data_IF_384259083341
#
_entry.id   IF_384259083341
#
_cell.length_a   1.000
_cell.length_b   1.000
_cell.length_c   1.000
_cell.angle_alpha   90.00
_cell.angle_beta   90.00
_cell.angle_gamma   90.00
#
_symmetry.space_group_name_H-M   'P 1'
#
loop_
_entity.id
_entity.type
_entity.pdbx_description
1 polymer ?
#
# COMPACT_ATOMS: atom_id res chain seq x y z
N UNK A 1 -30.24 -17.71 -28.87
CA UNK A 1 -29.78 -17.89 -28.33
C UNK A 1 -28.39 -16.94 -28.69
N UNK A 2 -28.36 -15.76 -27.50
CA UNK A 2 -27.54 -15.03 -27.57
C UNK A 2 -27.00 -14.41 -26.37
N UNK A 3 -25.88 -14.72 -25.86
CA UNK A 3 -25.41 -14.97 -24.41
C UNK A 3 -24.52 -13.17 -24.76
N UNK A 4 -25.03 -12.26 -23.88
CA UNK A 4 -24.16 -11.66 -23.60
C UNK A 4 -22.93 -11.80 -22.57
N UNK A 5 -21.69 -12.04 -22.48
CA UNK A 5 -21.03 -12.14 -21.49
C UNK A 5 -20.94 -10.28 -20.99
N UNK A 6 -20.28 -10.17 -19.42
CA UNK A 6 -20.48 -8.99 -19.07
C UNK A 6 -18.80 -9.27 -19.06
N UNK A 7 -18.43 -8.32 -18.72
CA UNK A 7 -16.67 -7.98 -18.49
C UNK A 7 -16.20 -7.94 -17.19
N UNK A 8 -15.18 -8.48 -17.86
CA UNK A 8 -13.78 -9.07 -16.70
C UNK A 8 -13.07 -7.68 -16.49
N UNK A 9 -12.97 -7.62 -15.45
CA UNK A 9 -12.44 -6.55 -14.68
C UNK A 9 -11.20 -6.92 -14.00
N UNK A 10 -10.19 -6.70 -14.45
CA UNK A 10 -8.74 -6.57 -13.98
C UNK A 10 -7.75 -7.36 -12.83
N UNK A 11 -7.28 -8.06 -13.12
CA UNK A 11 -6.15 -8.38 -12.53
C UNK A 11 -5.08 -7.75 -12.79
N UNK A 12 -4.14 -7.09 -11.95
CA UNK A 12 -3.13 -6.46 -12.23
C UNK A 12 -1.60 -6.92 -11.63
N UNK A 13 -1.36 -8.33 -11.82
CA UNK A 13 0.10 -9.30 -12.08
C UNK A 13 0.30 -9.46 -13.30
N UNK A 14 0.52 -8.90 -14.13
CA UNK A 14 1.35 -9.55 -15.08
C UNK A 14 2.52 -8.32 -15.41
N UNK A 15 3.89 -8.52 -15.25
CA UNK A 15 5.07 -7.57 -15.23
C UNK A 15 5.41 -7.51 -17.16
N UNK A 16 4.67 -6.62 -17.56
CA UNK A 16 4.56 -6.31 -19.11
C UNK A 16 5.80 -6.33 -19.10
N UNK A 17 6.73 -7.42 -20.01
CA UNK A 17 8.02 -7.21 -20.99
C UNK A 17 8.33 -6.27 -21.47
N UNK A 18 9.65 -5.45 -20.89
CA UNK A 18 10.24 -3.94 -21.17
C UNK A 18 11.33 -4.46 -21.92
N UNK A 19 10.56 -4.83 -22.76
CA UNK A 19 11.38 -4.97 -24.73
C UNK A 19 12.29 -3.71 -24.20
N UNK A 20 13.99 -4.27 -24.20
CA UNK A 20 14.98 -3.64 -24.34
C UNK A 20 15.04 -2.93 -25.90
N UNK A 21 14.89 -1.37 -26.09
CA UNK A 21 15.53 -1.23 -27.17
C UNK A 21 17.22 -1.89 -27.41
N UNK A 22 17.12 -2.64 -28.75
CA UNK A 22 18.55 -2.86 -28.56
C UNK A 22 19.74 -2.13 -28.62
N UNK A 23 20.43 -1.75 -27.93
CA UNK A 23 21.43 -0.81 -28.37
C UNK A 23 21.91 -0.65 -29.54
N UNK A 24 22.29 0.73 -30.66
CA UNK A 24 23.35 0.23 -31.67
C UNK A 24 24.13 0.99 -30.80
N UNK A 25 25.11 -0.09 -31.67
CA UNK A 25 26.90 -0.07 -31.01
C UNK A 25 27.51 0.69 -31.90
N UNK A 26 27.06 1.95 -31.29
CA UNK A 26 27.46 3.10 -32.12
C UNK A 26 28.32 4.03 -30.79
N UNK A 27 29.79 4.81 -31.11
CA UNK A 27 30.38 5.22 -30.02
C UNK A 27 29.86 6.08 -29.25
N UNK A 28 29.85 6.49 -28.02
CA UNK A 28 29.53 6.90 -26.66
C UNK A 28 29.84 8.44 -27.10
N UNK A 29 29.01 9.15 -27.99
CA UNK A 29 29.47 10.77 -27.72
C UNK A 29 29.18 11.30 -26.61
N UNK A 30 29.55 12.19 -26.13
CA UNK A 30 30.17 12.69 -24.99
C UNK A 30 28.96 13.44 -24.45
N UNK A 31 28.08 13.79 -25.89
CA UNK A 31 26.68 14.49 -25.32
C UNK A 31 25.43 13.12 -25.27
N UNK A 32 25.77 12.18 -25.20
CA UNK A 32 24.69 10.80 -24.72
C UNK A 32 25.13 10.25 -22.87
N UNK A 33 25.78 11.06 -22.76
CA UNK A 33 26.40 10.69 -21.23
C UNK A 33 25.53 11.49 -20.15
N UNK A 34 24.80 12.38 -20.31
CA UNK A 34 23.55 12.67 -19.40
C UNK A 34 22.45 12.37 -19.54
N UNK A 35 21.97 12.09 -20.89
CA UNK A 35 20.42 11.46 -21.06
C UNK A 35 20.49 10.27 -20.70
N UNK A 36 21.81 9.10 -20.54
CA UNK A 36 21.78 7.79 -19.63
C UNK A 36 22.00 7.85 -18.34
N UNK A 37 22.67 9.13 -17.90
CA UNK A 37 22.43 9.25 -16.42
C UNK A 37 21.01 9.56 -15.90
N UNK A 38 20.17 10.24 -16.50
CA UNK A 38 18.96 10.81 -16.19
C UNK A 38 17.83 9.58 -16.17
N UNK A 39 18.00 8.51 -17.34
CA UNK A 39 17.80 7.27 -17.74
C UNK A 39 17.77 6.46 -16.54
N UNK A 40 19.35 6.42 -15.86
CA UNK A 40 19.22 5.63 -14.72
C UNK A 40 18.78 5.95 -13.62
N UNK A 41 18.90 7.23 -13.62
CA UNK A 41 18.12 7.94 -12.18
C UNK A 41 16.79 7.95 -12.11
N UNK A 42 15.94 7.93 -13.09
CA UNK A 42 14.55 7.70 -13.19
C UNK A 42 14.40 5.68 -12.94
N UNK A 43 15.13 4.56 -13.32
CA UNK A 43 14.76 3.59 -13.09
C UNK A 43 15.47 3.13 -11.85
N UNK A 44 16.47 3.93 -11.25
CA UNK A 44 16.31 3.86 -9.48
C UNK A 44 15.31 4.12 -9.00
N UNK A 45 14.90 5.71 -9.20
CA UNK A 45 13.37 5.92 -8.38
C UNK A 45 12.42 4.65 -8.49
N UNK A 46 11.90 4.38 -9.65
CA UNK A 46 11.07 3.55 -9.84
C UNK A 46 11.34 2.03 -9.41
N UNK A 47 12.75 1.92 -9.21
CA UNK A 47 12.85 0.38 -8.37
C UNK A 47 13.23 0.85 -6.80
N UNK A 48 12.83 2.28 -6.16
CA UNK A 48 12.78 2.87 -5.19
C UNK A 48 11.33 3.02 -4.32
N UNK A 49 10.31 3.11 -5.40
CA UNK A 49 9.20 3.00 -5.08
C UNK A 49 8.92 1.73 -4.41
N UNK A 50 8.53 1.58 -2.91
CA UNK A 50 8.37 -0.35 -2.40
C UNK A 50 7.33 -0.78 -3.08
N UNK A 51 7.38 -1.41 -3.56
CA UNK A 51 6.54 -2.22 -4.82
C UNK A 51 6.36 -3.20 -3.51
N UNK A 52 4.97 -2.73 -2.22
CA UNK A 52 4.68 -2.94 -1.29
C UNK A 52 3.99 -4.35 -1.56
N UNK A 53 4.27 -5.62 -1.40
CA UNK A 53 3.45 -6.77 -1.08
C UNK A 53 2.41 -5.86 -0.06
N UNK A 54 0.79 -5.54 -0.83
CA UNK A 54 0.00 -5.86 0.05
C UNK A 54 -0.57 -6.15 1.43
N UNK A 55 0.53 -5.70 2.09
CA UNK A 55 0.84 -5.86 3.41
C UNK A 55 -0.72 -6.27 3.94
N UNK A 56 -1.73 -6.88 3.93
CA UNK A 56 -2.53 -7.30 4.35
C UNK A 56 -2.63 -6.42 6.28
N UNK A 57 -2.36 -5.61 6.58
CA UNK A 57 -2.01 -4.93 7.99
C UNK A 57 -2.66 -4.08 8.08
N UNK A 58 -4.05 -3.83 7.51
CA UNK A 58 -4.88 -2.82 7.90
C UNK A 58 -6.07 -3.32 8.32
N UNK A 59 -6.53 -3.23 9.57
CA UNK A 59 -7.87 -4.19 10.08
C UNK A 59 -8.96 -3.89 9.39
N UNK A 60 -9.17 -2.69 8.59
CA UNK A 60 -10.28 -2.40 7.43
C UNK A 60 -9.95 -2.80 6.23
N UNK A 61 -9.19 -3.05 5.84
CA UNK A 61 -8.60 -3.84 4.28
C UNK A 61 -8.99 -5.26 5.07
N UNK A 62 -8.73 -6.11 5.89
CA UNK A 62 -9.23 -7.22 6.23
C UNK A 62 -10.37 -7.51 6.29
N UNK A 63 -11.35 -6.17 7.04
CA UNK A 63 -12.99 -6.56 7.25
C UNK A 63 -13.40 -6.39 6.02
N UNK A 64 -12.88 -5.67 4.37
CA UNK A 64 -13.56 -5.69 3.42
C UNK A 64 -13.21 -7.06 2.87
N UNK A 65 -12.28 -7.55 2.65
CA UNK A 65 -11.96 -9.30 2.32
C UNK A 65 -13.29 -10.15 3.10
N UNK A 66 -12.77 -9.94 4.03
CA UNK A 66 -14.07 -10.75 5.08
C UNK A 66 -15.25 -10.59 4.46
N UNK A 67 -15.49 -9.11 3.76
CA UNK A 67 -16.69 -9.03 3.58
C UNK A 67 -17.34 -9.69 2.45
N UNK A 68 -16.22 -8.94 1.60
CA UNK A 68 -16.20 -10.02 0.02
C UNK A 68 -16.67 -11.50 0.36
N UNK A 69 -15.86 -11.85 0.84
CA UNK A 69 -16.07 -13.78 1.57
C UNK A 69 -17.63 -13.88 1.57
N UNK A 70 -18.16 -12.83 2.33
CA UNK A 70 -19.43 -13.61 2.86
C UNK A 70 -20.16 -12.92 2.35
N UNK A 71 -20.05 -12.28 1.32
CA UNK A 71 -20.57 -11.66 0.33
C UNK A 71 -21.17 -13.53 -0.86
N UNK A 72 -19.94 -13.39 -1.09
CA UNK A 72 -19.65 -15.01 -2.25
C UNK A 72 -20.16 -16.17 -1.70
N UNK A 73 -20.13 -16.36 -0.17
CA UNK A 73 -21.02 -17.31 0.03
C UNK A 73 -22.24 -17.53 -0.04
N UNK A 74 -22.92 -17.00 -0.65
CA UNK A 74 -24.79 -16.52 -1.06
C UNK A 74 -24.86 -16.31 -2.08
N UNK A 75 -24.02 -15.60 -3.03
CA UNK A 75 -23.96 -14.72 -4.42
C UNK A 75 -24.09 -16.51 -5.19
N UNK A 76 -25.03 -16.55 -6.14
CA UNK A 76 -25.68 -17.62 -6.79
C UNK A 76 -25.77 -18.76 -6.18
N UNK A 77 -26.09 -19.12 -4.75
CA UNK A 77 -26.21 -20.67 -3.89
C UNK A 77 -27.14 -20.29 -3.12
N UNK A 78 -28.06 -21.52 -3.27
CA UNK A 78 -29.13 -21.94 -2.58
C UNK A 78 -28.92 -22.14 -0.93
N UNK A 79 -28.37 -20.81 -0.08
CA UNK A 79 -27.87 -21.73 1.23
C UNK A 79 -29.49 -21.08 2.25
N UNK A 80 -29.53 -21.56 3.54
CA UNK A 80 -30.67 -21.43 4.16
C UNK A 80 -30.45 -20.45 5.34
N UNK A 81 -31.39 -19.63 5.62
CA UNK A 81 -31.69 -18.31 6.35
C UNK A 81 -31.35 -19.03 8.06
N UNK A 82 -30.48 -18.71 9.01
CA UNK A 82 -30.68 -18.99 10.32
C UNK A 82 -29.41 -20.26 10.28
N UNK A 83 -29.05 -20.23 9.36
CA UNK A 83 -27.65 -21.65 9.37
C UNK A 83 -26.16 -21.02 8.88
N UNK A 84 -25.41 -21.24 9.84
CA UNK A 84 -24.54 -20.79 9.98
C UNK A 84 -23.03 -21.61 8.93
N UNK A 85 -22.63 -20.74 7.85
CA UNK A 85 -21.26 -21.45 7.34
C UNK A 85 -19.94 -21.28 7.28
N UNK A 86 -18.68 -22.29 7.38
CA UNK A 86 -17.67 -21.43 7.16
C UNK A 86 -17.29 -20.42 5.88
N UNK A 87 -16.59 -19.56 6.59
CA UNK A 87 -15.84 -18.70 5.27
C UNK A 87 -14.83 -19.40 4.62
N UNK A 88 -14.64 -19.16 3.25
CA UNK A 88 -13.69 -19.34 2.48
C UNK A 88 -13.02 -18.51 2.08
N UNK A 89 -12.17 -18.26 2.99
CA UNK A 89 -10.66 -16.83 2.69
C UNK A 89 -9.98 -17.14 2.53
N UNK A 90 -9.06 -16.12 1.36
CA UNK A 90 -8.01 -16.38 1.01
C UNK A 90 -6.81 -16.60 1.51
N UNK A 91 -5.86 -17.44 0.68
CA UNK A 91 -4.32 -17.84 1.27
C UNK A 91 -3.61 -16.98 2.94
N UNK A 92 -3.52 -15.61 2.32
CA UNK A 92 -3.57 -14.90 3.24
C UNK A 92 -4.07 -14.56 4.56
N UNK A 93 -5.39 -15.15 4.19
CA UNK A 93 -6.35 -15.07 5.94
C UNK A 93 -6.57 -16.78 6.09
N UNK A 94 -5.74 -17.48 5.85
CA UNK A 94 -6.39 -18.89 6.05
C UNK A 94 -6.12 -19.24 7.58
N UNK A 95 -4.99 -18.75 8.56
CA UNK A 95 -5.17 -18.47 10.02
C UNK A 95 -6.74 -17.90 10.61
N UNK A 96 -6.98 -17.06 9.78
CA UNK A 96 -8.37 -16.72 10.50
C UNK A 96 -9.78 -17.49 9.94
N UNK A 97 -10.35 -18.02 11.02
CA UNK A 97 -11.29 -18.73 11.08
C UNK A 97 -12.61 -17.83 11.09
N UNK A 98 -13.41 -17.88 9.89
CA UNK A 98 -14.26 -17.34 9.63
C UNK A 98 -15.81 -17.67 9.46
N UNK A 99 -17.19 -17.70 9.85
CA UNK A 99 -18.41 -17.91 9.98
C UNK A 99 -19.14 -16.56 9.36
N UNK A 100 -20.01 -17.00 8.71
CA UNK A 100 -21.32 -16.17 8.03
C UNK A 100 -23.18 -16.75 8.59
N UNK A 101 -23.50 -16.38 8.96
CA UNK A 101 -25.04 -16.54 8.67
C UNK A 101 -26.05 -15.48 8.38
N UNK A 102 -26.76 -15.54 7.40
CA UNK A 102 -28.03 -15.01 6.96
C UNK A 102 -29.26 -14.73 7.78
N UNK A 103 -29.45 -13.77 8.33
CA UNK A 103 -30.62 -13.15 9.31
C UNK A 103 -31.72 -12.45 8.42
N UNK A 104 -32.94 -12.67 9.21
CA UNK A 104 -33.96 -11.42 8.57
C UNK A 104 -33.85 -10.45 9.85
N UNK A 105 -33.71 -9.05 9.46
CA UNK A 105 -33.34 -8.14 10.41
C UNK A 105 -34.42 -8.24 11.73
N UNK A 106 -35.36 -8.11 11.47
CA UNK A 106 -36.72 -8.37 12.34
C UNK A 106 -36.83 -9.54 12.75
N UNK A 107 -36.28 -10.80 12.20
CA UNK A 107 -36.10 -12.18 13.34
C UNK A 107 -35.22 -11.88 14.30
N UNK A 108 -34.03 -11.83 13.99
CA UNK A 108 -33.33 -11.47 14.28
C UNK A 108 -33.63 -10.35 15.91
N UNK A 109 -33.61 -9.26 15.61
CA UNK A 109 -34.55 -8.69 16.72
C UNK A 109 -35.06 -9.03 17.55
N UNK A 110 -36.58 -10.27 17.32
CA UNK A 110 -37.28 -10.53 17.71
C UNK A 110 -36.45 -11.45 18.87
N UNK A 111 -35.64 -12.69 18.39
CA UNK A 111 -34.85 -13.77 18.61
C UNK A 111 -33.50 -14.04 19.13
N UNK A 112 -32.87 -13.06 18.93
CA UNK A 112 -31.99 -13.00 18.89
C UNK A 112 -30.90 -14.34 18.09
N UNK A 113 -29.71 -14.55 18.68
CA UNK A 113 -28.75 -15.80 18.07
C UNK A 113 -28.28 -16.17 19.74
N UNK A 114 -28.40 -17.76 20.20
CA UNK A 114 -27.74 -17.86 21.78
C UNK A 114 -26.72 -18.22 21.16
N UNK A 115 -26.19 -19.30 20.46
CA UNK A 115 -24.40 -19.48 20.35
C UNK A 115 -24.50 -19.11 18.49
N UNK A 116 -23.36 -18.07 18.35
CA UNK A 116 -22.53 -17.93 16.95
C UNK A 116 -21.07 -17.88 17.43
N UNK A 117 -20.81 -19.02 17.28
CA UNK A 117 -19.26 -19.06 17.83
C UNK A 117 -19.34 -18.80 19.38
N UNK A 118 -17.99 -17.86 19.69
CA UNK A 118 -18.10 -17.05 21.24
C UNK A 118 -19.22 -15.98 21.14
N UNK A 119 -20.02 -15.91 20.45
CA UNK A 119 -20.78 -14.77 20.31
C UNK A 119 -22.09 -15.09 20.91
N UNK A 120 -23.09 -14.36 21.19
CA UNK A 120 -24.50 -14.76 21.97
C UNK A 120 -25.04 -12.83 21.31
N UNK A 121 -26.05 -13.28 20.52
CA UNK A 121 -27.13 -12.01 20.38
C UNK A 121 -28.10 -11.70 20.58
N UNK A 122 -28.34 -10.87 21.93
CA UNK A 122 -29.34 -10.95 22.80
C UNK A 122 -30.51 -10.36 21.59
N UNK A 123 -31.99 -10.72 22.67
CA UNK A 123 -33.39 -9.88 21.50
C UNK A 123 -32.95 -8.44 21.63
N UNK A 124 -33.67 -7.49 20.81
CA UNK A 124 -33.74 -6.23 20.94
C UNK A 124 -32.62 -5.39 20.19
N UNK A 125 -31.86 -6.41 19.08
CA UNK A 125 -30.99 -5.54 17.93
C UNK A 125 -31.81 -4.99 17.42
N UNK A 126 -31.59 -3.71 16.98
CA UNK A 126 -31.48 -3.05 15.76
C UNK A 126 -30.95 -2.79 15.23
N UNK A 127 -31.50 -2.10 13.26
CA UNK A 127 -30.36 -2.10 12.30
C UNK A 127 -31.44 -0.52 11.83
N UNK A 128 -30.91 1.16 12.64
CA UNK A 128 -31.45 1.31 12.11
C UNK A 128 -31.46 1.69 9.95
N UNK A 129 -32.93 2.27 10.02
CA UNK A 129 -32.74 2.55 8.66
C UNK A 129 -33.58 1.37 7.31
N UNK A 130 -33.49 0.41 7.86
CA UNK A 130 -33.88 -1.00 7.42
C UNK A 130 -34.64 -1.71 7.72
N UNK A 131 -35.59 -1.99 6.81
CA UNK A 131 -36.99 -2.54 7.12
C UNK A 131 -36.97 -4.32 7.72
N UNK A 132 -38.14 -4.34 8.58
CA UNK A 132 -37.95 -5.71 9.43
C UNK A 132 -37.58 -6.58 8.35
N UNK A 133 -37.80 -6.80 7.22
CA UNK A 133 -37.98 -7.78 6.51
C UNK A 133 -36.50 -8.20 5.90
N UNK A 134 -35.96 -7.66 6.04
CA UNK A 134 -34.41 -6.62 4.77
C UNK A 134 -33.69 -8.07 5.44
N UNK A 135 -32.89 -8.42 4.69
CA UNK A 135 -31.45 -9.71 4.82
C UNK A 135 -30.68 -8.82 5.31
N UNK A 136 -29.67 -9.34 6.01
CA UNK A 136 -28.56 -8.94 6.40
C UNK A 136 -27.88 -10.60 6.48
N UNK A 137 -26.16 -9.77 6.92
CA UNK A 137 -25.09 -11.40 7.23
C UNK A 137 -24.85 -10.85 8.27
N UNK A 138 -24.69 -11.63 9.14
CA UNK A 138 -24.11 -11.44 10.09
C UNK A 138 -22.26 -12.68 10.16
N UNK A 139 -21.28 -11.92 10.29
CA UNK A 139 -20.15 -12.62 10.10
C UNK A 139 -19.48 -12.91 11.38
N UNK A 140 -18.79 -14.11 11.64
CA UNK A 140 -17.90 -14.12 13.01
C UNK A 140 -16.41 -14.38 12.44
N UNK A 141 -15.57 -13.71 12.95
CA UNK A 141 -14.62 -13.86 12.77
C UNK A 141 -13.26 -13.98 14.14
N UNK A 142 -12.60 -14.85 14.24
CA UNK A 142 -11.60 -15.07 15.00
C UNK A 142 -9.98 -14.95 14.24
N UNK A 143 -9.41 -13.92 15.02
CA UNK A 143 -8.42 -14.09 13.52
C UNK A 143 -6.96 -14.67 14.55
N UNK A 144 -7.27 -15.56 15.35
CA UNK A 144 -5.75 -16.48 15.79
C UNK A 144 -4.37 -15.92 16.11
N UNK A 145 -3.51 -15.89 14.85
CA UNK A 145 -2.43 -15.55 15.31
C UNK A 145 -2.05 -14.18 14.30
N UNK A 146 -3.21 -13.51 13.68
CA UNK A 146 -3.53 -12.15 13.06
C UNK A 146 -3.77 -10.91 14.19
N UNK A 147 -3.63 -11.74 15.26
CA UNK A 147 -4.61 -10.69 16.71
C UNK A 147 -3.61 -9.73 16.28
N UNK A 148 -2.26 -9.59 16.57
CA UNK A 148 -1.02 -8.83 16.23
C UNK A 148 -1.55 -7.37 15.02
N UNK A 149 -2.58 -7.41 14.04
CA UNK A 149 -2.56 -6.64 13.37
C UNK A 149 -3.67 -5.07 14.78
N UNK A 150 -4.17 -5.63 15.29
CA UNK A 150 -4.77 -5.07 16.80
C UNK A 150 -3.92 -4.47 17.73
N UNK A 151 -2.34 -4.54 17.90
CA UNK A 151 -1.86 -4.22 18.74
C UNK A 151 -1.96 -3.11 18.84
N UNK A 152 -1.38 -2.07 18.15
CA UNK A 152 -1.29 -1.20 18.13
C UNK A 152 -3.10 -0.12 18.85
N UNK A 153 -4.26 -0.65 18.28
CA UNK A 153 -5.16 -0.18 19.15
C UNK A 153 -5.21 -0.16 20.44
N UNK A 154 -3.99 -1.29 21.20
CA UNK A 154 -4.48 -1.58 22.23
C UNK A 154 -3.61 -0.71 23.08
N UNK A 155 -2.17 -0.69 22.22
CA UNK A 155 -1.47 0.23 22.88
C UNK A 155 -1.82 2.11 23.08
N UNK A 156 -2.66 2.63 22.25
CA UNK A 156 -3.42 3.52 21.84
C UNK A 156 -4.53 3.75 22.96
N UNK A 157 -5.08 2.82 23.24
CA UNK A 157 -6.29 2.73 23.97
C UNK A 157 -6.07 3.20 25.62
N UNK A 158 -4.70 2.44 25.69
CA UNK A 158 -3.55 3.22 27.09
C UNK A 158 -2.84 2.10 27.31
N UNK A 159 -2.04 1.83 26.66
CA UNK A 159 -1.44 0.60 26.86
C UNK A 159 -0.96 -0.81 27.18
N UNK A 160 -2.34 -1.54 27.26
CA UNK A 160 -2.64 -2.84 27.05
C UNK A 160 -1.98 -3.28 25.84
N UNK A 161 -1.56 -4.65 26.32
CA UNK A 161 -1.38 -5.91 25.80
C UNK A 161 -2.62 -6.92 25.58
N UNK A 162 -2.53 -7.85 24.09
CA UNK A 162 -3.20 -8.32 24.29
C UNK A 162 -3.19 -9.84 24.68
N UNK A 163 -4.17 -10.21 25.26
CA UNK A 163 -4.19 -11.91 25.94
C UNK A 163 -4.95 -12.44 25.42
N UNK A 164 -5.61 -12.58 24.05
CA UNK A 164 -6.63 -13.52 23.90
C UNK A 164 -6.15 -13.15 22.07
N UNK A 165 -6.58 -14.22 21.34
CA UNK A 165 -7.10 -13.67 20.02
C UNK A 165 -8.43 -13.05 20.24
N UNK A 166 -8.13 -12.02 18.63
CA UNK A 166 -8.79 -10.99 18.63
C UNK A 166 -10.63 -11.64 17.92
N UNK A 167 -11.79 -11.49 18.55
CA UNK A 167 -12.76 -12.08 17.73
C UNK A 167 -13.54 -10.87 16.97
N UNK A 168 -13.88 -10.97 15.82
CA UNK A 168 -15.04 -10.04 15.17
C UNK A 168 -15.92 -10.64 15.17
N UNK A 169 -17.61 -9.81 15.48
CA UNK A 169 -19.22 -10.12 15.44
C UNK A 169 -19.33 -8.51 14.38
N UNK A 170 -19.37 -8.95 13.21
CA UNK A 170 -19.99 -7.71 11.83
C UNK A 170 -21.30 -7.75 11.51
N UNK A 171 -21.79 -7.04 11.22
CA UNK A 171 -22.96 -7.44 10.32
C UNK A 171 -23.31 -6.30 8.91
N UNK A 172 -23.45 -7.11 7.96
CA UNK A 172 -23.68 -6.61 6.31
C UNK A 172 -24.91 -6.21 5.92
N UNK A 173 -25.29 -5.66 5.16
CA UNK A 173 -26.54 -5.22 4.40
C UNK A 173 -27.12 -6.09 3.51
N UNK A 174 -27.68 -6.98 2.71
CA UNK A 174 -27.43 -7.71 1.67
C UNK A 174 -28.50 -6.73 0.84
N UNK A 175 -28.51 -6.58 -0.13
CA UNK A 175 -29.13 -5.31 -1.41
C UNK A 175 -28.95 -6.44 -2.60
N UNK A 176 -29.89 -6.87 -3.33
CA UNK A 176 -30.11 -7.28 -4.74
C UNK A 176 -29.13 -6.29 -5.63
N UNK A 177 -29.42 -5.00 -5.60
CA UNK A 177 -28.83 -4.01 -6.39
C UNK A 177 -27.84 -3.29 -5.92
N UNK A 178 -27.07 -3.27 -5.04
CA UNK A 178 -26.35 -2.44 -4.10
C UNK A 178 -25.25 -3.15 -3.57
N UNK A 179 -25.37 -4.26 -3.42
CA UNK A 179 -23.91 -4.95 -2.96
C UNK A 179 -24.27 -5.13 -1.25
N UNK A 180 -22.96 -5.81 -0.71
CA UNK A 180 -22.83 -6.15 0.50
C UNK A 180 -22.21 -4.56 1.25
N UNK A 181 -22.96 -4.17 1.97
CA UNK A 181 -22.37 -2.84 2.79
C UNK A 181 -22.38 -3.59 4.60
N UNK A 182 -21.64 -2.51 5.29
CA UNK A 182 -21.17 -2.40 6.78
C UNK A 182 -22.78 -1.96 7.01
N UNK A 183 -23.79 -2.60 7.87
CA UNK A 183 -24.56 -1.86 8.99
C UNK A 183 -24.07 -1.31 9.90
N UNK A 184 -24.90 -0.18 10.08
CA UNK A 184 -25.12 0.30 11.94
C UNK A 184 -25.76 -0.36 12.63
N UNK A 185 -25.28 -1.23 13.85
CA UNK A 185 -26.11 -1.72 14.80
C UNK A 185 -26.48 -1.17 15.74
N UNK A 186 -27.08 -1.67 16.74
CA UNK A 186 -27.33 -1.34 17.76
C UNK A 186 -28.34 -2.09 18.81
N UNK A 187 -28.08 -2.48 20.24
CA UNK A 187 -28.59 -3.14 21.08
C UNK A 187 -29.46 -2.55 21.84
N UNK A 188 -30.77 -2.27 22.34
CA UNK A 188 -31.16 -2.15 23.04
C UNK A 188 -31.77 -1.83 24.52
N UNK A 189 -31.63 -3.52 24.51
CA UNK A 189 -31.83 -4.18 25.86
C UNK A 189 -30.54 -4.98 26.52
N UNK A 190 -30.37 -6.35 26.42
CA UNK A 190 -29.41 -7.04 26.91
C UNK A 190 -27.78 -6.88 26.27
N UNK A 191 -26.66 -7.08 26.29
CA UNK A 191 -25.66 -6.61 25.60
C UNK A 191 -25.44 -7.66 24.81
N UNK A 192 -24.64 -8.02 24.12
CA UNK A 192 -24.20 -9.31 23.32
C UNK A 192 -22.71 -9.67 24.16
N UNK A 193 -22.95 -10.95 24.44
CA UNK A 193 -22.05 -11.57 25.12
C UNK A 193 -21.12 -12.57 24.35
N UNK A 194 -19.44 -12.09 25.10
CA UNK A 194 -18.73 -12.73 23.52
C UNK A 194 -17.44 -13.43 24.61
N UNK A 195 -17.98 -14.63 24.97
CA UNK A 195 -17.18 -15.90 25.61
C UNK A 195 -16.16 -16.64 25.38
N UNK A 196 -14.90 -15.93 26.09
CA UNK A 196 -13.32 -16.58 25.75
C UNK A 196 -12.90 -17.95 26.61
N UNK A 197 -13.78 -18.28 27.35
CA UNK A 197 -13.01 -19.29 27.71
C UNK A 197 -12.42 -20.61 27.15
N UNK A 198 -12.88 -20.54 25.86
CA UNK A 198 -12.31 -21.77 25.01
C UNK A 198 -11.10 -21.00 24.24
N UNK A 199 -10.68 -19.68 24.58
CA UNK A 199 -9.55 -19.03 23.25
C UNK A 199 -8.52 -18.62 24.26
N UNK A 200 -8.62 -18.44 25.50
CA UNK A 200 -7.35 -18.40 26.76
C UNK A 200 -7.59 -19.56 27.48
N UNK A 201 -6.22 -20.15 27.54
CA UNK A 201 -6.34 -21.58 29.27
C UNK A 201 -6.19 -20.08 30.05
N UNK A 202 -6.61 -20.76 31.43
CA UNK A 202 -6.57 -19.76 32.72
C UNK A 202 -5.62 -18.87 32.45
N UNK A 203 -5.78 -17.81 32.88
CA UNK A 203 -5.15 -16.11 32.31
C UNK A 203 -3.92 -16.85 33.93
N UNK A 204 -3.08 -16.41 33.65
CA UNK A 204 -2.04 -16.40 34.94
C UNK A 204 -2.54 -15.90 36.04
N UNK A 205 -2.22 -16.82 37.56
CA UNK A 205 -3.10 -16.56 38.30
C UNK A 205 -2.61 -15.47 39.41
N UNK A 206 -3.73 -14.24 38.93
CA UNK A 206 -3.61 -12.94 39.35
C UNK A 206 -3.79 -11.84 38.80
N UNK A 207 -3.73 -12.29 37.13
CA UNK A 207 -4.14 -11.62 36.34
C UNK A 207 -5.99 -11.45 36.19
N UNK A 208 -5.80 -9.71 36.13
CA UNK A 208 -7.38 -9.28 35.56
C UNK A 208 -7.91 -9.13 34.70
N UNK A 209 -8.30 -9.98 34.03
CA UNK A 209 -8.55 -9.70 32.07
C UNK A 209 -9.45 -8.04 32.41
N UNK A 210 -9.38 -6.87 31.60
CA UNK A 210 -10.38 -6.30 30.87
C UNK A 210 -10.78 -6.82 29.15
N UNK A 211 -11.88 -6.59 28.77
CA UNK A 211 -12.00 -6.43 27.97
C UNK A 211 -12.04 -4.88 26.74
N UNK A 212 -11.24 -5.04 26.05
CA UNK A 212 -11.07 -4.11 25.00
C UNK A 212 -11.75 -4.86 23.84
N UNK A 213 -12.59 -4.10 23.01
CA UNK A 213 -13.49 -3.65 22.08
C UNK A 213 -13.02 -2.11 20.74
N UNK A 214 -12.92 -2.69 19.57
CA UNK A 214 -12.69 -2.06 18.59
C UNK A 214 -13.71 -1.65 17.57
N UNK A 215 -14.72 -0.33 17.67
CA UNK A 215 -16.01 -0.53 16.61
C UNK A 215 -15.66 -0.18 15.29
N UNK A 216 -16.73 0.08 14.58
CA UNK A 216 -16.35 0.19 13.30
C UNK A 216 -16.01 1.28 12.76
N UNK A 217 -16.10 2.23 13.79
CA UNK A 217 -15.39 4.14 13.65
C UNK A 217 -13.63 3.80 14.02
N UNK A 218 -13.39 2.63 14.51
CA UNK A 218 -11.59 2.67 14.59
C UNK A 218 -11.92 3.27 16.01
N UNK A 219 -12.80 3.46 16.58
CA UNK A 219 -12.80 3.90 18.56
C UNK A 219 -13.13 2.56 19.71
N UNK A 220 -11.76 3.12 20.33
CA UNK A 220 -10.99 1.58 21.29
C UNK A 220 -11.93 1.98 22.90
N UNK A 221 -12.76 0.63 23.11
CA UNK A 221 -13.04 1.03 24.65
C UNK A 221 -12.44 -0.02 25.29
N UNK A 222 -12.42 0.46 26.73
CA UNK A 222 -12.11 -1.08 27.52
C UNK A 222 -13.53 -1.03 28.73
N UNK A 223 -13.23 -2.35 29.08
CA UNK A 223 -14.15 -2.22 30.19
C UNK A 223 -13.83 -3.48 31.15
N UNK A 224 -14.48 -3.63 32.04
CA UNK A 224 -14.53 -5.12 32.82
C UNK A 224 -14.64 -6.37 32.42
N UNK A 225 -14.58 -7.37 32.37
CA UNK A 225 -14.85 -8.34 32.43
C UNK A 225 -16.10 -8.77 33.03
N UNK A 226 -16.89 -9.86 33.25
CA UNK A 226 -18.05 -10.17 33.62
C UNK A 226 -17.53 -10.93 34.94
N UNK A 227 -17.51 -10.52 36.12
CA UNK A 227 -16.49 -10.99 37.25
C UNK A 227 -16.88 -12.28 37.48
N UNK A 228 -16.12 -12.98 37.78
CA UNK A 228 -15.64 -14.64 37.88
C UNK A 228 -16.06 -15.82 36.41
N UNK A 229 -15.83 -14.55 35.49
CA UNK A 229 -16.02 -15.16 33.93
C UNK A 229 -14.78 -14.49 32.84
N UNK A 230 -14.14 -15.17 31.98
CA UNK A 230 -13.97 -14.29 30.90
C UNK A 230 -14.81 -14.07 29.77
N UNK A 231 -16.03 -13.38 30.12
CA UNK A 231 -16.61 -13.16 29.27
C UNK A 231 -17.13 -11.18 28.88
N UNK A 232 -16.98 -10.87 27.96
CA UNK A 232 -17.39 -10.12 27.30
C UNK A 232 -18.66 -9.45 27.22
N UNK A 233 -19.46 -8.07 27.00
CA UNK A 233 -20.70 -7.29 27.09
C UNK A 233 -20.24 -6.37 26.52
N UNK A 234 -20.99 -6.50 25.19
CA UNK A 234 -21.00 -5.35 24.06
C UNK A 234 -22.18 -4.78 23.48
N UNK A 235 -22.08 -3.71 23.06
CA UNK A 235 -23.47 -3.12 22.88
C UNK A 235 -23.54 -2.52 21.10
N UNK A 236 -22.65 -3.04 20.55
CA UNK A 236 -22.36 -2.63 19.27
C UNK A 236 -21.83 -3.71 18.55
N UNK A 237 -21.74 -3.72 17.26
CA UNK A 237 -20.74 -4.69 16.60
C UNK A 237 -18.93 -4.32 16.11
N UNK A 238 -18.16 -4.82 16.35
CA UNK A 238 -16.51 -4.95 16.35
C UNK A 238 -15.69 -6.03 16.83
N UNK A 239 -14.57 -5.65 17.17
CA UNK A 239 -13.00 -6.52 17.13
C UNK A 239 -13.42 -6.41 18.48
N UNK A 240 -13.11 -7.68 19.03
CA UNK A 240 -13.25 -8.08 20.86
C UNK A 240 -12.18 -8.92 21.44
N UNK A 241 -11.11 -8.54 21.99
CA UNK A 241 -10.11 -8.70 22.68
C UNK A 241 -10.29 -8.90 24.26
N UNK A 242 -9.41 -10.05 25.24
CA UNK A 242 -9.05 -9.73 26.62
C UNK A 242 -7.49 -8.77 26.21
N UNK A 243 -7.64 -8.09 27.22
CA UNK A 243 -6.78 -7.40 27.16
C UNK A 243 -5.83 -6.91 28.90
N UNK A 244 -4.34 -6.80 29.25
CA UNK A 244 -3.92 -6.45 30.26
C UNK A 244 -3.01 -5.59 30.63
N UNK A 245 -2.72 -4.81 31.67
CA UNK A 245 -2.17 -4.18 31.92
C UNK A 245 -2.86 -2.66 31.73
N UNK A 246 -1.98 -1.17 31.50
CA UNK A 246 -2.14 -0.05 31.01
C UNK A 246 -2.38 0.88 32.04
N UNK A 247 -2.40 2.33 31.87
CA UNK A 247 -1.95 3.33 32.67
C UNK A 247 -2.50 3.61 34.19
N UNK A 248 -3.40 2.37 34.56
CA UNK A 248 -3.82 3.00 35.49
C UNK A 248 -3.76 1.75 36.53
N UNK A 249 -3.30 0.20 35.89
CA UNK A 249 -3.14 -0.74 36.80
C UNK A 249 -1.69 -0.81 37.28
N UNK A 250 -1.47 -0.45 38.87
CA UNK A 250 -0.64 -0.05 39.69
C UNK A 250 -0.56 -1.56 39.86
N UNK A 251 0.22 -2.36 39.20
CA UNK A 251 1.12 -2.98 39.08
C UNK A 251 1.78 -3.70 38.04
N UNK A 252 2.79 -4.14 38.22
CA UNK A 252 3.73 -4.72 37.42
C UNK A 252 4.33 -4.49 35.51
N UNK A 253 5.36 -3.88 35.90
CA UNK A 253 6.21 -4.36 34.71
C UNK A 253 6.36 -3.84 33.12
N UNK A 254 6.40 -2.40 32.85
CA UNK A 254 6.47 -2.20 31.14
C UNK A 254 8.10 -2.12 30.99
N UNK A 255 8.32 -3.00 30.69
CA UNK A 255 9.99 -3.25 30.32
C UNK A 255 9.85 -1.99 29.13
N UNK A 256 9.88 -0.97 29.62
CA UNK A 256 10.34 0.24 28.62
C UNK A 256 11.71 -0.14 27.41
N UNK A 257 11.50 -0.68 26.12
CA UNK A 257 11.82 -0.65 25.22
C UNK A 257 12.50 0.54 24.59
N UNK A 258 13.38 1.06 25.53
CA UNK A 258 14.15 2.39 24.68
C UNK A 258 14.17 2.37 23.25
N UNK A 259 13.50 2.96 22.47
CA UNK A 259 14.04 2.83 21.20
C UNK A 259 15.32 3.72 20.91
N UNK A 260 16.21 3.12 20.69
CA UNK A 260 17.67 3.75 21.13
C UNK A 260 17.89 4.60 20.24
N UNK A 261 17.83 5.76 20.51
CA UNK A 261 17.88 7.15 19.45
C UNK A 261 19.12 7.13 18.80
N UNK A 262 20.08 6.29 18.70
CA UNK A 262 21.57 5.87 17.82
C UNK A 262 20.56 5.33 16.07
N UNK A 263 19.35 4.41 16.59
CA UNK A 263 18.77 3.69 14.96
C UNK A 263 18.29 5.08 14.71
N UNK A 264 17.48 5.76 15.40
CA UNK A 264 16.68 7.26 14.46
C UNK A 264 18.18 8.21 13.95
N UNK A 265 19.04 7.86 14.14
CA UNK A 265 20.21 9.38 14.00
C UNK A 265 20.75 8.43 12.76
N UNK A 266 20.98 7.20 12.57
CA UNK A 266 21.49 6.08 11.23
C UNK A 266 20.42 6.21 9.87
N UNK A 267 18.89 6.65 10.45
CA UNK A 267 17.94 6.48 9.36
C UNK A 267 18.24 8.02 8.47
N UNK A 268 18.28 9.27 9.74
CA UNK A 268 18.35 10.18 9.17
C UNK A 268 19.41 10.97 8.95
N UNK A 269 20.65 10.17 8.61
CA UNK A 269 22.40 10.26 8.19
C UNK A 269 22.11 9.63 6.94
N UNK A 270 21.27 8.88 6.40
CA UNK A 270 21.03 8.03 5.26
C UNK A 270 20.74 8.88 4.36
N UNK A 271 19.53 9.85 4.73
CA UNK A 271 19.32 10.88 3.43
C UNK A 271 19.80 12.21 3.03
N UNK A 272 20.51 11.90 3.92
CA UNK A 272 21.33 12.99 3.72
C UNK A 272 22.85 13.96 3.07
N UNK A 273 23.16 12.74 2.88
CA UNK A 273 24.79 12.46 2.38
C UNK A 273 24.38 12.18 0.59
N UNK A 274 23.76 11.45 1.01
CA UNK A 274 23.58 10.97 -0.43
C UNK A 274 23.13 11.84 -1.44
N UNK A 275 21.85 12.04 -1.19
CA UNK A 275 20.67 13.03 -1.84
C UNK A 275 21.73 14.52 -2.37
N UNK A 276 22.03 14.78 -1.44
CA UNK A 276 23.07 16.43 -1.39
C UNK A 276 23.60 16.13 -2.85
N UNK A 277 24.70 14.82 -3.04
CA UNK A 277 25.82 14.48 -4.11
C UNK A 277 25.43 14.62 -5.16
N UNK A 278 24.22 13.95 -5.66
CA UNK A 278 23.61 13.57 -6.29
C UNK A 278 22.89 14.85 -7.26
N UNK A 279 22.13 15.79 -6.16
CA UNK A 279 21.62 17.11 -6.35
C UNK A 279 22.81 17.85 -7.30
N UNK A 280 23.99 18.18 -6.04
CA UNK A 280 24.66 18.40 -7.20
C UNK A 280 25.69 18.56 -8.01
N UNK A 281 26.07 16.81 -8.54
CA UNK A 281 26.54 16.48 -10.17
C UNK A 281 25.25 16.93 -11.14
N UNK A 282 23.74 17.02 -10.71
CA UNK A 282 23.20 17.16 -11.67
C UNK A 282 22.84 18.80 -11.91
N UNK A 283 23.36 19.51 -11.16
CA UNK A 283 23.19 20.98 -11.31
C UNK A 283 25.02 21.36 -12.15
N UNK A 284 26.10 20.34 -11.79
CA UNK A 284 27.18 20.77 -12.80
C UNK A 284 26.70 20.38 -14.15
N UNK A 285 26.22 19.52 -14.20
CA UNK A 285 25.81 18.86 -15.51
C UNK A 285 24.96 19.89 -16.31
N UNK A 286 24.14 20.24 -15.68
CA UNK A 286 23.06 21.59 -16.54
C UNK A 286 24.09 22.67 -16.79
N UNK A 287 24.67 23.29 -15.64
CA UNK A 287 25.77 24.14 -16.12
C UNK A 287 26.73 24.25 -16.90
N UNK A 288 27.08 23.38 -17.21
CA UNK A 288 28.00 22.87 -18.01
C UNK A 288 27.62 22.71 -19.77
N UNK A 289 26.20 21.88 -19.86
CA UNK A 289 25.69 22.18 -21.02
C UNK A 289 25.51 23.53 -21.56
N UNK A 290 24.96 24.57 -21.02
CA UNK A 290 24.54 25.58 -20.79
C UNK A 290 25.79 26.57 -21.22
N UNK A 291 26.83 26.36 -20.88
CA UNK A 291 28.30 26.92 -21.10
C UNK A 291 28.44 26.26 -22.52
N UNK A 292 28.54 25.06 -22.94
CA UNK A 292 29.05 24.68 -24.25
C UNK A 292 27.87 25.58 -25.40
N UNK A 293 26.30 25.67 -25.07
CA UNK A 293 25.72 26.07 -26.09
C UNK A 293 25.76 27.31 -25.96
N UNK A 294 26.53 28.38 -25.49
CA UNK A 294 26.49 29.52 -25.59
C UNK A 294 28.05 29.37 -26.35
N UNK A 295 28.66 28.64 -26.39
CA UNK A 295 30.47 28.54 -26.71
C UNK A 295 29.72 28.38 -28.46
N UNK A 296 28.80 27.27 -28.31
CA UNK A 296 28.61 26.85 -29.94
C UNK A 296 27.86 28.29 -30.68
N UNK A 297 27.03 28.66 -30.25
CA UNK A 297 26.34 29.75 -31.10
C UNK A 297 27.28 30.85 -31.01
N UNK A 298 28.35 31.05 -30.63
CA UNK A 298 29.54 32.34 -30.98
C UNK A 298 30.24 31.64 -31.94
N UNK A 299 30.69 29.68 -32.22
CA UNK A 299 31.28 29.90 -33.24
C UNK A 299 30.59 29.67 -34.46
N UNK A 300 28.99 29.35 -34.61
CA UNK A 300 28.73 29.52 -35.58
C UNK A 300 28.42 31.03 -36.34
N UNK A 301 28.20 31.81 -35.19
CA UNK A 301 28.41 33.78 -35.58
C UNK A 301 29.75 33.82 -36.88
N UNK A 302 30.91 33.25 -36.22
CA UNK A 302 32.06 33.55 -36.61
C UNK A 302 32.37 32.96 -38.16
N UNK A 303 32.15 31.60 -38.14
CA UNK A 303 32.01 31.10 -39.47
C UNK A 303 31.04 32.07 -40.83
N UNK A 304 30.16 32.75 -40.09
CA UNK A 304 29.38 33.76 -41.32
C UNK A 304 30.28 34.61 -42.15
N UNK A 305 31.28 35.05 -41.15
CA UNK A 305 31.82 36.35 -41.32
C UNK A 305 32.85 36.04 -42.19
N UNK A 306 33.54 34.90 -41.84
CA UNK A 306 34.86 34.54 -42.75
C UNK A 306 35.00 33.93 -44.06
N UNK A 307 34.07 33.76 -44.17
CA UNK A 307 33.24 32.39 -45.43
C UNK A 307 32.47 33.60 -46.70
N UNK A 308 32.69 34.89 -47.14
CA UNK A 308 32.67 35.93 -47.90
C UNK A 308 33.15 35.43 -49.02
N UNK A 309 32.78 34.10 -49.71
CA UNK A 309 33.12 33.67 -51.12
C UNK A 309 32.81 34.95 -51.86
N UNK A 310 33.96 35.55 -52.76
CA UNK A 310 33.78 36.65 -53.45
C UNK A 310 32.73 36.13 -54.79
N UNK A 311 31.35 36.53 -54.74
CA UNK A 311 30.21 36.07 -55.51
C UNK A 311 30.22 37.03 -56.84
N UNK A 312 31.31 36.70 -58.09
CA UNK A 312 30.73 38.04 -59.04
C UNK A 312 29.23 37.78 -59.59
N UNK A 313 28.62 38.64 -60.39
CA UNK A 313 27.64 38.33 -61.53
C UNK A 313 28.18 37.75 -62.97
N UNK A 314 27.74 36.36 -63.58
CA UNK A 314 28.17 36.16 -64.56
C UNK A 314 26.62 36.25 -65.33
N UNK A 315 26.18 37.67 -65.89
CA UNK A 315 24.91 38.21 -66.58
C UNK A 315 23.79 37.98 -65.72
N UNK A 316 22.47 37.71 -65.32
CA UNK A 316 21.69 37.54 -64.41
C UNK A 316 21.67 36.33 -63.57
N UNK A 317 22.65 35.58 -63.40
CA UNK A 317 23.00 34.15 -62.12
C UNK A 317 23.89 35.02 -61.80
N UNK A 318 24.03 34.58 -59.63
CA UNK A 318 25.23 34.76 -59.59
C UNK A 318 26.24 33.55 -59.13
N UNK A 319 27.16 33.21 -59.50
CA UNK A 319 27.91 32.27 -58.93
C UNK A 319 30.02 32.37 -58.25
N UNK A 320 30.04 31.50 -57.70
CA UNK A 320 31.08 31.45 -57.23
C UNK A 320 32.64 31.86 -58.05
N UNK A 321 33.39 32.49 -58.08
CA UNK A 321 34.35 32.16 -58.91
C UNK A 321 36.26 32.02 -58.06
N UNK A 322 36.86 30.94 -58.56
CA UNK A 322 37.93 30.51 -58.21
C UNK A 322 39.11 31.14 -58.60
N UNK A 323 40.18 31.83 -58.00
CA UNK A 323 41.44 32.30 -58.66
C UNK A 323 42.31 30.52 -58.72
N UNK A 324 42.77 30.77 -59.95
CA UNK A 324 43.91 29.48 -60.48
C UNK A 324 45.50 30.30 -60.13
N UNK A 325 45.94 29.15 -59.39
CA UNK A 325 47.22 29.07 -59.12
C UNK A 325 47.69 28.16 -59.84
N UNK A 326 48.95 27.83 -60.14
CA UNK A 326 49.90 26.83 -61.12
C UNK A 326 51.15 26.42 -60.43
N UNK A 327 51.85 25.92 -59.65
CA UNK A 327 53.00 25.73 -59.37
C UNK A 327 54.17 24.90 -59.73
N UNK A 328 55.27 25.43 -60.01
CA UNK A 328 56.43 24.16 -60.71
C UNK A 328 57.07 23.88 -59.20
N UNK A 329 57.98 22.79 -59.26
CA UNK A 329 58.98 22.47 -58.04
C UNK A 329 60.43 22.08 -59.15
N UNK A 330 61.20 22.73 -57.94
CA UNK A 330 62.53 22.72 -58.07
C UNK A 330 63.55 22.56 -57.11
N UNK A 331 64.14 21.60 -57.12
CA UNK A 331 65.65 21.68 -56.32
C UNK A 331 66.02 21.33 -55.18
N UNK A 332 65.89 19.68 -54.67
CA UNK A 332 66.40 18.98 -53.67
C UNK A 332 67.39 18.39 -53.47
N UNK A 333 68.56 19.22 -53.86
CA UNK A 333 70.18 18.62 -54.05
C UNK A 333 70.49 19.16 -52.68
N UNK A 334 70.47 17.72 -51.50
CA UNK A 334 71.59 18.12 -50.60
C UNK A 334 72.80 17.93 -51.41
N UNK A 335 74.03 18.35 -50.21
CA UNK A 335 74.99 17.44 -50.51
C UNK A 335 76.27 18.14 -51.28
N UNK A 336 76.73 19.51 -50.93
CA UNK A 336 78.47 19.62 -51.24
C UNK A 336 79.36 19.85 -50.24
N UNK A 337 78.82 20.92 -49.02
CA UNK A 337 79.65 21.62 -48.65
C UNK A 337 79.09 22.01 -46.96
N UNK A 338 79.58 22.05 -45.92
CA UNK A 338 81.23 21.75 -45.44
C UNK A 338 81.42 20.90 -44.02
N UNK A 339 81.71 19.68 -43.51
CA UNK A 339 82.77 19.30 -43.16
C UNK A 339 83.71 20.26 -42.96
N UNK A 340 84.29 21.33 -43.05
CA UNK A 340 85.43 22.02 -42.50
C UNK A 340 85.11 23.25 -41.40
#
# INVERSE_FOLDING_TARGET
MLAFAPPTKMSPCCPLLLLFPAMPTAGLSREALPVLLLMLAAAVVALAWPCGALQLQDAALIDDVIMEAAEECYNGKHRRTGVTYPLSLPASLSAVDGSVSRFRSGSLSRHGVRLFGEFSVPRGLVVPGRAAGAHLLAVRVNMGNLSAVYDEHAARGGGYRIASPVLGLMFYGLDPRDGTAPLQVRVTGAAIRVNFSMAVPALQPGAVPLCMAVWLNGSVAVTDVQAGTNTCHLRDQGHVALVLGGVGDGDAVAEDGEVSKWKLALFGAALGAGGTVLLGLVLVAMLSVQRRKSEMAEMERRAYEEEALRVAMVGHVRAPSACGSRTTPDELENEYRATL
#
